data_IF_700662657073
#
_entry.id   IF_700662657073
#
_cell.length_a   1.000
_cell.length_b   1.000
_cell.length_c   1.000
_cell.angle_alpha   90.00
_cell.angle_beta   90.00
_cell.angle_gamma   90.00
#
_symmetry.space_group_name_H-M   'P 1'
#
loop_
_entity.id
_entity.type
_entity.pdbx_description
1 polymer ?
#
# COMPACT_ATOMS: atom_id res chain seq x y z
N UNK A 1 4.06 5.35 -11.93
CA UNK A 1 2.78 4.61 -11.53
C UNK A 1 2.11 4.11 -12.36
N UNK A 2 1.10 4.94 -13.06
CA UNK A 2 0.05 3.78 -13.99
C UNK A 2 0.73 3.29 -15.24
N UNK A 3 1.85 3.39 -15.28
CA UNK A 3 2.32 1.72 -16.51
C UNK A 3 2.19 0.73 -16.00
N UNK A 4 3.08 0.57 -14.60
CA UNK A 4 3.34 -0.29 -13.90
C UNK A 4 2.11 -1.29 -13.35
N UNK A 5 0.95 -0.15 -13.21
CA UNK A 5 -0.48 -0.20 -12.71
C UNK A 5 -1.03 -1.11 -13.90
N UNK A 6 -0.61 -0.70 -14.97
CA UNK A 6 -1.88 -0.95 -16.31
C UNK A 6 -1.05 -2.74 -16.69
N UNK A 7 -0.15 -3.20 -16.26
CA UNK A 7 1.10 -4.24 -16.57
C UNK A 7 0.77 -5.23 -15.42
N UNK A 8 0.18 -4.53 -14.09
CA UNK A 8 -0.08 -5.84 -12.97
C UNK A 8 -1.15 -6.68 -13.00
N UNK A 9 -2.44 -6.31 -13.67
CA UNK A 9 -3.39 -7.52 -13.41
C UNK A 9 -2.73 -8.60 -15.16
N UNK A 10 -1.95 -8.25 -15.46
CA UNK A 10 -1.42 -9.41 -16.72
C UNK A 10 -1.32 -10.66 -15.81
N UNK A 11 -0.12 -10.33 -15.00
CA UNK A 11 0.14 -11.08 -14.08
C UNK A 11 -0.87 -12.18 -12.68
N UNK A 12 -1.29 -11.32 -12.47
CA UNK A 12 -2.25 -11.39 -11.23
C UNK A 12 -3.48 -10.22 -11.83
N UNK A 13 -4.57 -11.08 -11.84
CA UNK A 13 -5.71 -10.34 -11.84
C UNK A 13 -6.67 -9.66 -11.00
N UNK A 14 -6.05 -10.01 -9.48
CA UNK A 14 -6.79 -9.42 -8.30
C UNK A 14 -5.41 -7.84 -7.95
N UNK A 15 -4.62 -7.76 -8.84
CA UNK A 15 -3.44 -6.90 -8.31
C UNK A 15 -4.06 -5.60 -7.86
N UNK A 16 -4.49 -5.33 -8.73
CA UNK A 16 -5.89 -3.67 -8.93
C UNK A 16 -6.35 -3.53 -7.54
N UNK A 17 -7.39 -4.77 -7.01
CA UNK A 17 -8.30 -4.83 -5.90
C UNK A 17 -7.44 -5.19 -4.36
N UNK A 18 -5.94 -5.58 -4.69
CA UNK A 18 -4.99 -5.80 -4.10
C UNK A 18 -4.68 -4.50 -3.70
N UNK A 19 -4.25 -3.69 -4.46
CA UNK A 19 -3.35 -2.52 -3.98
C UNK A 19 -4.24 -1.09 -3.48
N UNK A 20 -5.69 -1.67 -4.26
CA UNK A 20 -6.79 -0.58 -3.34
C UNK A 20 -6.93 -0.70 -1.52
N UNK A 21 -6.79 -2.06 -1.45
CA UNK A 21 -6.78 -2.86 0.24
C UNK A 21 -5.55 -2.47 0.75
N UNK A 22 -4.50 -2.44 0.02
CA UNK A 22 -3.34 -1.75 0.71
C UNK A 22 -3.43 -0.20 1.13
N UNK A 23 -4.09 0.32 0.76
CA UNK A 23 -4.38 1.88 1.15
C UNK A 23 -5.77 2.01 1.96
N UNK A 24 -6.23 0.94 2.24
CA UNK A 24 -7.62 0.83 3.37
C UNK A 24 -6.19 0.95 4.25
N UNK A 25 -5.70 -0.72 4.77
CA UNK A 25 -4.98 -1.28 5.32
C UNK A 25 -3.99 -0.49 6.36
N UNK A 26 -3.23 0.46 5.07
CA UNK A 26 -2.60 1.50 5.78
C UNK A 26 -2.77 2.70 6.65
N UNK A 27 -4.27 3.52 5.86
CA UNK A 27 -4.49 4.40 5.96
C UNK A 27 -5.82 4.44 7.93
N UNK A 28 -6.19 3.59 8.29
CA UNK A 28 -7.08 2.76 8.66
C UNK A 28 -6.34 2.66 10.58
N UNK A 29 -4.82 2.37 10.00
CA UNK A 29 -3.99 2.08 11.34
C UNK A 29 -3.07 3.26 11.64
N UNK A 30 -3.13 3.97 12.66
CA UNK A 30 -2.19 5.17 12.70
C UNK A 30 -1.70 6.16 11.60
N UNK A 31 -2.51 6.12 10.43
CA UNK A 31 -2.51 7.07 9.18
C UNK A 31 -1.93 6.36 8.30
N UNK A 32 -2.18 7.11 6.89
CA UNK A 32 -1.11 7.00 5.39
C UNK A 32 0.08 7.30 5.45
N UNK A 33 0.88 6.15 6.24
CA UNK A 33 2.55 6.18 6.72
C UNK A 33 2.87 5.07 5.92
N UNK A 34 2.29 4.23 5.31
CA UNK A 34 3.32 2.80 4.46
C UNK A 34 3.70 2.11 5.71
N UNK A 35 3.35 2.27 7.05
CA UNK A 35 4.06 0.98 8.14
C UNK A 35 3.74 0.03 7.86
N UNK A 36 2.44 -0.37 7.29
CA UNK A 36 2.41 -1.62 6.85
C UNK A 36 3.56 -2.51 6.14
N UNK A 37 4.13 -1.80 5.27
CA UNK A 37 5.09 -2.23 4.57
C UNK A 37 6.39 -2.97 4.91
N UNK A 38 6.80 -2.32 6.29
CA UNK A 38 8.23 -2.49 7.31
C UNK A 38 7.91 -3.97 7.78
N UNK A 39 9.40 -4.76 7.44
CA UNK A 39 9.68 -5.87 7.72
C UNK A 39 9.72 -5.39 9.94
N UNK A 40 9.73 -6.78 10.35
CA UNK A 40 9.30 -7.12 11.62
C UNK A 40 11.42 -6.80 12.04
N UNK A 41 11.31 -6.70 13.39
CA UNK A 41 12.58 -6.22 13.31
C UNK A 41 12.79 -7.13 14.74
N UNK A 42 13.72 -6.92 15.40
CA UNK A 42 13.79 -8.10 16.44
C UNK A 42 13.27 -6.72 17.93
N UNK A 43 13.19 -5.59 17.63
CA UNK A 43 12.47 -5.04 18.66
C UNK A 43 11.21 -4.26 18.10
N UNK A 44 10.44 -4.38 16.57
CA UNK A 44 9.52 -3.92 16.25
C UNK A 44 8.65 -5.56 15.58
N UNK A 45 7.56 -5.43 15.78
CA UNK A 45 6.48 -6.17 15.10
C UNK A 45 5.77 -5.35 13.93
N UNK A 46 6.09 -5.98 13.00
CA UNK A 46 5.49 -5.15 11.67
C UNK A 46 3.72 -5.74 11.48
N UNK A 47 3.47 -4.93 10.74
CA UNK A 47 1.41 -5.45 10.58
C UNK A 47 1.23 -6.68 9.76
N UNK A 48 2.85 -7.00 8.71
CA UNK A 48 1.77 -8.11 7.69
C UNK A 48 1.92 -8.99 8.43
N UNK A 49 1.83 -9.67 9.69
CA UNK A 49 1.34 -11.13 10.13
C UNK A 49 -0.10 -10.29 11.14
N UNK A 50 -0.46 -9.09 11.38
CA UNK A 50 -1.66 -8.95 12.15
C UNK A 50 -2.80 -9.52 11.58
N UNK A 51 -3.92 -9.96 11.99
CA UNK A 51 -4.84 -10.96 11.97
C UNK A 51 -5.48 -10.72 10.53
N UNK A 52 -6.00 -8.78 10.32
CA UNK A 52 -6.34 -8.47 8.89
C UNK A 52 -5.23 -8.61 7.74
N UNK A 53 -3.91 -8.94 8.06
CA UNK A 53 -3.12 -8.71 7.26
C UNK A 53 -2.34 -10.17 6.23
N UNK A 54 -2.77 -10.91 7.55
CA UNK A 54 -1.79 -12.30 7.10
C UNK A 54 -2.75 -13.50 6.02
N UNK A 55 -1.82 -13.47 5.29
CA UNK A 55 -2.49 -14.45 4.07
C UNK A 55 -2.86 -13.80 3.39
N UNK A 56 -3.53 -12.33 2.99
CA UNK A 56 -4.74 -11.62 2.50
C UNK A 56 -4.55 -10.36 2.42
N UNK A 57 -3.33 -9.56 2.46
CA UNK A 57 -2.62 -9.04 1.70
C UNK A 57 -1.73 -9.46 0.76
N UNK A 58 -1.51 -8.93 -0.08
CA UNK A 58 -1.41 -9.50 -1.67
C UNK A 58 -0.28 -8.46 -2.26
N UNK A 59 0.18 -8.42 -3.69
CA UNK A 59 0.82 -7.65 -4.60
C UNK A 59 1.63 -6.54 -3.93
N UNK A 60 2.30 -7.46 -3.08
CA UNK A 60 3.58 -5.87 -2.33
C UNK A 60 4.55 -5.86 -3.43
N UNK A 61 4.59 -6.90 -4.49
CA UNK A 61 5.66 -7.04 -5.66
C UNK A 61 5.46 -6.03 -6.58
N UNK A 62 3.95 -5.31 -6.30
CA UNK A 62 3.60 -4.28 -7.36
C UNK A 62 3.88 -3.34 -6.85
N UNK A 63 3.68 -2.72 -5.62
CA UNK A 63 4.74 -1.78 -4.78
C UNK A 63 6.10 -1.52 -5.41
N UNK A 64 6.65 -2.59 -4.97
CA UNK A 64 8.11 -2.73 -5.32
C UNK A 64 8.75 -2.52 -6.64
N UNK A 65 7.76 -2.49 -7.58
CA UNK A 65 8.05 -2.30 -8.98
C UNK A 65 8.36 -0.60 -9.09
N UNK A 66 6.42 -0.37 -8.42
CA UNK A 66 6.24 1.27 -8.43
C UNK A 66 7.91 2.04 -8.16
N UNK A 67 7.85 1.50 -6.72
CA UNK A 67 9.13 2.27 -5.77
C UNK A 67 10.55 1.94 -6.85
N UNK A 68 10.80 1.06 -7.46
CA UNK A 68 12.00 1.03 -8.30
C UNK A 68 11.97 1.30 -9.70
N UNK A 69 10.80 1.99 -10.35
CA UNK A 69 11.00 2.54 -11.72
C UNK A 69 11.17 4.20 -11.05
N UNK A 70 10.01 4.63 -9.90
CA UNK A 70 10.42 5.97 -9.75
C UNK A 70 11.55 6.28 -9.06
N UNK A 71 12.63 5.49 -8.45
CA UNK A 71 13.67 5.85 -7.60
C UNK A 71 14.71 5.93 -8.71
N UNK A 72 14.53 5.09 -10.00
CA UNK A 72 15.11 5.16 -11.23
C UNK A 72 15.06 6.40 -11.43
N UNK A 73 13.74 7.00 -11.41
CA UNK A 73 13.48 8.54 -12.09
C UNK A 73 13.87 9.52 -11.63
N UNK A 74 13.54 9.30 -10.28
CA UNK A 74 14.03 10.37 -9.61
C UNK A 74 14.27 10.13 -7.69
N UNK A 75 15.63 9.61 -7.87
CA UNK A 75 15.86 8.86 -6.69
C UNK A 75 15.63 9.79 -5.38
N UNK A 76 15.08 9.10 -4.14
CA UNK A 76 14.66 9.48 -3.04
C UNK A 76 13.81 10.43 -2.58
N UNK A 77 12.96 11.10 -3.87
CA UNK A 77 11.59 11.44 -3.49
C UNK A 77 10.10 11.71 -3.64
N UNK A 78 10.04 10.42 -3.61
CA UNK A 78 8.84 9.39 -3.52
C UNK A 78 8.47 8.79 -2.84
N UNK A 79 7.58 9.04 -1.50
CA UNK A 79 7.38 8.10 -0.35
C UNK A 79 6.43 6.66 -0.68
N UNK A 80 6.95 5.95 0.27
CA UNK A 80 5.91 4.55 -0.40
C UNK A 80 4.93 4.97 0.22
N UNK A 81 4.40 5.58 1.00
CA UNK A 81 2.96 5.67 1.52
C UNK A 81 2.17 6.72 -0.11
N UNK A 82 3.12 7.95 -0.62
CA UNK A 82 2.64 8.08 -1.46
C UNK A 82 2.19 7.46 -2.97
N UNK A 83 3.41 6.53 -2.89
CA UNK A 83 2.86 5.44 -4.01
C UNK A 83 1.88 4.73 -3.88
N UNK A 84 1.67 3.97 -2.73
CA UNK A 84 -0.08 3.39 -1.99
C UNK A 84 -0.99 4.18 -2.66
N UNK A 85 -1.40 5.75 -2.45
CA UNK A 85 -2.18 6.44 -2.56
C UNK A 85 -2.77 6.54 -3.85
N UNK A 86 -1.17 6.87 -4.62
CA UNK A 86 -1.19 6.63 -6.28
C UNK A 86 -1.47 5.69 -7.21
N UNK A 87 -0.95 4.52 -6.86
CA UNK A 87 -1.30 3.41 -7.52
C UNK A 87 -2.39 2.71 -7.04
N UNK A 88 -3.32 3.34 -5.58
CA UNK A 88 -5.14 2.39 -5.53
C UNK A 88 -5.57 3.77 -6.72
N UNK A 89 -5.54 5.00 -6.35
CA UNK A 89 -6.01 5.58 -7.45
C UNK A 89 -6.24 5.15 -8.85
N UNK A 90 -4.90 5.16 -8.85
CA UNK A 90 -4.64 4.47 -10.23
C UNK A 90 -5.63 3.07 -10.37
N UNK A 91 -5.21 1.88 -9.65
CA UNK A 91 -6.08 1.12 -10.04
C UNK A 91 -7.65 1.33 -9.76
N UNK A 92 -8.45 2.05 -9.33
CA UNK A 92 -9.94 2.74 -9.63
C UNK A 92 -9.89 3.12 -11.05
N UNK A 93 -9.29 3.57 -11.44
CA UNK A 93 -9.21 4.15 -12.92
C UNK A 93 -9.05 3.19 -14.00
N UNK A 94 -8.15 2.22 -13.53
CA UNK A 94 -8.02 1.43 -14.41
C UNK A 94 -8.89 0.26 -14.74
N UNK A 95 -10.00 0.55 -13.29
CA UNK A 95 -11.37 -0.60 -13.46
C UNK A 95 -12.95 -0.03 -13.96
N UNK A 96 -12.68 1.37 -14.78
CA UNK A 96 -13.78 1.92 -14.74
C UNK A 96 -14.29 2.88 -14.40
N UNK A 97 -13.63 3.23 -12.70
CA UNK A 97 -13.47 4.32 -11.89
C UNK A 97 -13.33 5.53 -11.98
N UNK A 98 -14.03 6.27 -11.02
CA UNK A 98 -13.26 8.03 -11.01
C UNK A 98 -11.39 8.05 -11.32
N UNK A 99 -11.42 9.12 -11.82
CA UNK A 99 -9.60 9.84 -11.76
C UNK A 99 -10.24 10.75 -10.80
N UNK A 100 -9.35 11.24 -9.91
CA UNK A 100 -9.19 12.31 -8.82
C UNK A 100 -7.89 12.50 -8.74
N UNK A 101 -7.88 13.45 -8.57
CA UNK A 101 -6.52 14.78 -7.72
C UNK A 101 -6.13 13.87 -6.64
N UNK A 102 -4.72 13.59 -6.02
CA UNK A 102 -4.19 12.82 -5.42
C UNK A 102 -3.14 13.44 -4.87
N UNK A 103 -3.22 14.35 -3.59
CA UNK A 103 -2.17 15.34 -2.64
C UNK A 103 -0.99 14.18 -2.18
N UNK A 104 0.05 14.71 -2.46
CA UNK A 104 1.18 13.92 -2.22
C UNK A 104 1.97 14.86 -1.25
N UNK A 105 3.22 14.33 -0.62
CA UNK A 105 3.78 14.74 0.42
C UNK A 105 4.08 13.92 1.80
N UNK A 106 3.55 12.74 1.73
CA UNK A 106 3.36 12.26 2.93
C UNK A 106 5.12 11.57 2.82
N UNK A 107 5.35 11.12 4.39
CA UNK A 107 6.24 10.68 4.79
C UNK A 107 6.03 9.03 5.26
N UNK A 108 6.89 8.40 5.01
CA UNK A 108 6.95 7.21 5.33
C UNK A 108 7.07 7.01 6.85
N UNK A 109 6.89 5.94 7.49
CA UNK A 109 6.84 5.77 9.05
C UNK A 109 7.97 4.69 9.39
N UNK A 110 9.13 5.36 9.78
CA UNK A 110 10.21 4.47 10.74
C UNK A 110 9.24 2.80 11.96
N UNK A 111 8.29 3.50 12.51
CA UNK A 111 7.62 2.36 12.69
C UNK A 111 6.48 1.65 12.55
N UNK A 112 5.91 0.35 12.86
CA UNK A 112 4.84 -0.17 12.57
C UNK A 112 4.75 -1.10 13.94
N UNK A 113 2.68 -1.42 13.87
CA UNK A 113 2.62 -1.90 14.99
C UNK A 113 1.75 -3.05 14.93
N UNK A 114 1.66 -4.31 14.84
CA UNK A 114 0.99 -5.55 14.52
C UNK A 114 -0.17 -5.11 16.02
N UNK A 115 0.01 -4.90 17.29
CA UNK A 115 -0.99 -4.99 18.17
C UNK A 115 -2.42 -3.83 17.51
N UNK A 116 -1.90 -2.43 17.13
CA UNK A 116 -2.64 -1.31 16.67
C UNK A 116 -3.23 -1.65 15.12
N UNK A 117 -2.83 -2.60 14.63
CA UNK A 117 -3.02 -3.17 13.42
C UNK A 117 -4.33 -4.55 13.69
N UNK A 118 -3.97 -5.09 14.71
CA UNK A 118 -5.32 -5.96 15.21
C UNK A 118 -6.34 -5.39 16.04
N UNK A 119 -6.06 -4.09 16.29
CA UNK A 119 -7.20 -3.69 17.43
C UNK A 119 -7.59 -2.63 16.54
N UNK A 120 -7.10 -1.66 16.08
CA UNK A 120 -7.74 -0.48 15.19
C UNK A 120 -8.09 -0.62 14.35
N UNK A 121 -7.79 -1.84 12.72
CA UNK A 121 -8.96 -2.21 11.67
C UNK A 121 -10.24 -2.33 11.88
N UNK A 122 -11.01 -1.89 11.46
CA UNK A 122 -12.40 -1.91 11.46
C UNK A 122 -12.91 -3.69 10.62
N UNK A 123 -13.48 -4.06 10.89
CA UNK A 123 -14.22 -5.42 11.05
C UNK A 123 -14.73 -5.43 9.50
N UNK A 124 -14.63 -6.36 8.82
CA UNK A 124 -15.27 -6.61 7.32
C UNK A 124 -16.96 -6.56 7.47
N UNK A 125 -17.47 -7.05 8.90
CA UNK A 125 -18.51 -7.04 9.69
C UNK A 125 -19.51 -6.09 9.87
N UNK A 126 -18.95 -4.95 9.88
CA UNK A 126 -19.18 -3.47 10.86
C UNK A 126 -19.07 -3.49 12.11
#
# INVERSE_FOLDING_TARGET
VRDVMKKAPVKEPRSLASVMRFQFHDCFVNGCDASMLLDDTPTMLGEKLALSNINSLRSFEVVDRVKEALEKACPGVVSCADIIIMASRDAVALTGGPDWEVKLGRLDSLTASQEDSNNIMPSPSG
#
